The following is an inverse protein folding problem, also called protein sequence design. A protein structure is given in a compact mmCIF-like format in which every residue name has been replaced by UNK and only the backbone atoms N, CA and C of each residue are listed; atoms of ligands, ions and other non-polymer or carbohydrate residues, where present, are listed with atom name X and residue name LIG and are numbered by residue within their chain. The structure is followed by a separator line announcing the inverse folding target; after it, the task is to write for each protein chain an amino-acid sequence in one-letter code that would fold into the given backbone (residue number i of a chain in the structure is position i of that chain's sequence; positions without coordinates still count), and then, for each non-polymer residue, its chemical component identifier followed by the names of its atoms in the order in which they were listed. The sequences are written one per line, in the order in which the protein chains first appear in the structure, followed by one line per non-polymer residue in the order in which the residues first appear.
data_IF_163823803080
#
_entry.id   IF_163823803080
#
_cell.length_a   1.000
_cell.length_b   1.000
_cell.length_c   1.000
_cell.angle_alpha   90.00
_cell.angle_beta   90.00
_cell.angle_gamma   90.00
#
_symmetry.space_group_name_H-M   'P 1'
#
loop_
_entity.id
_entity.type
_entity.pdbx_description
1 polymer ?
#
# COMPACT_ATOMS: atom_id res chain seq x y z
N UNK A 1 31.07 1.96 3.96
CA UNK A 1 30.80 2.03 2.48
C UNK A 1 29.35 1.39 2.43
N UNK A 2 28.25 1.23 2.59
CA UNK A 2 27.26 2.38 2.53
C UNK A 2 25.98 2.48 2.69
N UNK A 3 25.33 3.25 3.80
CA UNK A 3 23.83 3.19 4.53
C UNK A 3 22.72 2.08 3.52
N UNK A 4 22.44 1.30 3.71
CA UNK A 4 21.20 0.84 3.21
C UNK A 4 19.85 0.49 4.56
N UNK A 5 19.68 1.63 4.58
CA UNK A 5 18.01 1.74 5.39
C UNK A 5 17.62 0.68 6.38
N UNK A 6 17.88 0.86 7.41
CA UNK A 6 17.14 1.05 8.72
C UNK A 6 15.63 1.01 8.35
N UNK A 7 14.87 0.79 7.09
CA UNK A 7 13.58 0.79 7.24
C UNK A 7 12.79 0.69 8.62
N UNK A 8 12.60 2.36 8.79
CA UNK A 8 11.60 2.51 10.02
C UNK A 8 10.15 2.19 9.73
N UNK A 9 10.38 0.71 9.38
CA UNK A 9 8.98 0.17 9.24
C UNK A 9 8.63 -0.26 11.18
N UNK A 10 8.69 0.96 11.79
CA UNK A 10 7.88 1.49 12.71
C UNK A 10 6.89 0.44 13.19
N UNK A 11 5.62 0.72 14.24
CA UNK A 11 4.87 0.01 14.89
C UNK A 11 3.06 0.55 13.65
N UNK A 12 3.56 1.79 13.14
CA UNK A 12 2.79 2.55 12.49
C UNK A 12 2.62 0.94 10.86
N UNK A 13 3.94 0.97 10.85
CA UNK A 13 3.45 -0.08 8.89
C UNK A 13 3.02 -1.40 9.56
N UNK A 14 2.95 -2.01 10.58
CA UNK A 14 2.31 -3.01 10.82
C UNK A 14 0.83 -2.81 11.35
N UNK A 15 0.36 -1.86 12.00
CA UNK A 15 -0.73 -1.26 11.64
C UNK A 15 -1.52 -0.94 10.80
N UNK A 16 -0.59 0.02 9.37
CA UNK A 16 -1.13 0.18 8.19
C UNK A 16 -1.15 -1.35 7.44
N UNK A 17 -0.51 -1.95 7.51
CA UNK A 17 -0.98 -3.26 6.30
C UNK A 17 -2.01 -4.13 7.37
N UNK A 18 -1.96 -3.77 8.72
CA UNK A 18 -3.07 -4.73 8.99
C UNK A 18 -4.21 -4.09 8.35
N UNK A 19 -4.17 -2.96 8.68
CA UNK A 19 -5.99 -2.19 8.22
C UNK A 19 -5.33 -2.53 7.01
N UNK A 20 -4.50 -2.33 5.92
CA UNK A 20 -4.90 -2.65 4.62
C UNK A 20 -5.14 -4.01 3.98
N UNK A 21 -4.81 -4.88 5.09
CA UNK A 21 -5.03 -6.54 5.11
C UNK A 21 -6.25 -6.47 5.24
N UNK A 22 -7.55 -6.35 5.76
CA UNK A 22 -8.37 -6.34 6.03
C UNK A 22 -9.78 -5.99 5.14
N UNK A 23 -9.31 -4.83 4.65
CA UNK A 23 -10.40 -3.79 3.71
C UNK A 23 -9.66 -4.06 2.10
N UNK A 24 -8.31 -3.74 2.02
CA UNK A 24 -7.96 -3.20 0.69
C UNK A 24 -7.41 -4.65 0.27
N UNK A 25 -6.47 -5.41 0.64
CA UNK A 25 -6.30 -6.69 0.17
C UNK A 25 -7.54 -7.68 0.02
N UNK A 26 -8.29 -7.69 0.19
CA UNK A 26 -9.30 -8.45 0.10
C UNK A 26 -10.12 -7.79 -1.24
N UNK A 27 -10.80 -6.55 -1.30
CA UNK A 27 -10.96 -6.29 -2.48
C UNK A 27 -9.64 -6.06 -3.88
N UNK A 28 -8.87 -6.04 -3.99
CA UNK A 28 -7.85 -6.29 -4.50
C UNK A 28 -7.57 -7.56 -5.24
N UNK A 29 -7.40 -8.90 -3.88
CA UNK A 29 -7.47 -9.91 -4.32
C UNK A 29 -9.16 -10.67 -5.20
N UNK A 30 -9.89 -10.24 -4.54
CA UNK A 30 -11.15 -10.32 -5.08
C UNK A 30 -11.37 -9.92 -7.00
N UNK A 31 -10.75 -8.68 -6.95
CA UNK A 31 -10.33 -8.08 -8.40
C UNK A 31 -9.52 -9.01 -9.52
N UNK A 32 -8.50 -9.76 -8.26
CA UNK A 32 -7.52 -10.49 -8.62
C UNK A 32 -6.34 -9.52 -9.31
N UNK A 33 -6.08 -8.58 -7.98
CA UNK A 33 -4.77 -7.46 -7.87
C UNK A 33 -4.42 -8.15 -7.20
N UNK A 34 -2.84 -7.76 -7.03
CA UNK A 34 -2.50 -7.79 -5.56
C UNK A 34 -1.78 -6.43 -5.30
N UNK A 35 -1.67 -6.69 -3.65
CA UNK A 35 -1.40 -5.60 -3.25
C UNK A 35 0.15 -5.57 -2.42
N UNK A 36 1.18 -4.31 -2.87
CA UNK A 36 2.52 -4.13 -2.16
C UNK A 36 2.66 -2.78 -1.23
N UNK A 37 3.42 -3.10 -0.21
CA UNK A 37 3.66 -1.81 0.01
C UNK A 37 5.05 -1.60 0.46
N UNK A 38 5.32 -0.56 -0.64
CA UNK A 38 6.79 -0.22 -0.78
C UNK A 38 7.77 0.39 0.25
N UNK A 39 6.88 1.29 1.09
CA UNK A 39 7.49 2.04 2.21
C UNK A 39 5.95 2.89 3.05
N UNK A 40 6.28 2.45 4.25
CA UNK A 40 5.02 3.45 5.34
C UNK A 40 6.37 4.50 5.99
N UNK A 41 5.50 5.35 6.10
CA UNK A 41 6.28 6.43 7.50
C UNK A 41 5.27 7.48 7.59
N UNK A 42 6.01 8.17 8.55
CA UNK A 42 4.57 9.48 9.79
C UNK A 42 4.53 10.42 8.62
N UNK A 43 5.26 10.44 7.53
CA UNK A 43 5.13 11.73 6.56
C UNK A 43 4.93 11.13 4.74
N UNK A 44 5.11 10.12 4.79
CA UNK A 44 4.71 9.33 3.10
C UNK A 44 4.55 7.82 3.50
N UNK A 45 3.13 7.45 2.55
CA UNK A 45 2.72 5.94 2.70
C UNK A 45 2.92 6.15 0.85
N UNK A 46 3.70 4.90 0.61
CA UNK A 46 3.67 4.16 -0.89
C UNK A 46 3.44 3.05 -0.87
N UNK A 47 2.03 2.71 -1.59
CA UNK A 47 1.72 1.73 -1.80
C UNK A 47 1.55 1.40 -3.52
N UNK A 48 1.50 0.08 -3.73
CA UNK A 48 1.84 -0.05 -5.19
C UNK A 48 1.01 -1.42 -5.25
N UNK A 49 0.08 -1.23 -6.42
CA UNK A 49 -0.72 -2.02 -7.34
C UNK A 49 -0.42 -2.77 -7.88
N UNK A 50 -0.61 -4.00 -8.02
CA UNK A 50 -0.31 -4.96 -9.47
C UNK A 50 -1.65 -5.97 -10.01
N UNK A 51 -1.34 -6.65 -10.92
CA UNK A 51 -1.61 -7.55 -11.37
C UNK A 51 -3.40 -7.29 -12.16
N UNK A 52 -4.32 -7.96 -12.31
CA UNK A 52 -5.52 -6.95 -12.78
C UNK A 52 -5.76 -5.79 -12.73
N UNK A 53 -5.60 -5.08 -11.68
CA UNK A 53 -6.09 -4.04 -11.38
C UNK A 53 -4.88 -2.52 -11.87
N UNK A 54 -3.57 -3.43 -12.52
CA UNK A 54 -2.23 -2.59 -13.06
C UNK A 54 -3.04 -1.71 -14.32
N UNK A 55 -4.39 -2.22 -15.21
CA UNK A 55 -5.04 -1.52 -16.32
C UNK A 55 -6.14 -1.00 -16.63
N UNK A 56 -6.80 -0.83 -15.31
CA UNK A 56 -8.34 -0.45 -15.17
C UNK A 56 -8.20 1.37 -14.14
N UNK A 57 -8.90 2.21 -14.69
CA UNK A 57 -8.78 4.02 -14.80
C UNK A 57 -9.98 3.09 -12.68
N UNK A 58 -10.47 2.37 -12.52
CA UNK A 58 -11.50 2.31 -11.07
C UNK A 58 -10.23 2.00 -9.85
N UNK A 59 -8.98 1.68 -10.74
CA UNK A 59 -7.77 1.75 -9.53
C UNK A 59 -7.85 2.45 -8.37
N UNK A 60 -7.80 4.12 -8.93
CA UNK A 60 -8.01 5.13 -8.38
C UNK A 60 -9.07 5.04 -7.32
N UNK A 61 -9.96 5.02 -7.96
CA UNK A 61 -11.13 4.93 -6.90
C UNK A 61 -11.35 4.13 -5.75
N UNK A 62 -10.55 2.47 -5.86
CA UNK A 62 -10.31 1.96 -4.50
C UNK A 62 -8.98 2.96 -3.86
N UNK A 63 -8.20 3.65 -4.51
CA UNK A 63 -7.12 4.37 -3.59
C UNK A 63 -8.07 4.98 -2.77
N UNK A 64 -9.06 6.36 -3.23
CA UNK A 64 -9.55 7.37 -2.59
C UNK A 64 -10.73 7.23 -1.39
N UNK A 65 -11.56 5.73 -2.17
CA UNK A 65 -12.27 5.59 -1.02
C UNK A 65 -11.82 4.70 0.42
N UNK A 66 -10.94 3.72 -0.15
CA UNK A 66 -10.24 2.51 0.78
C UNK A 66 -9.11 2.86 1.28
N UNK A 67 -7.95 3.38 0.34
CA UNK A 67 -6.55 3.95 0.87
C UNK A 67 -6.42 4.97 1.62
N UNK A 68 -7.17 6.15 1.18
CA UNK A 68 -7.32 7.65 2.10
C UNK A 68 -7.71 7.40 3.51
N UNK A 69 -8.84 7.13 3.89
CA UNK A 69 -9.11 6.91 5.21
C UNK A 69 -8.53 5.97 5.57
N UNK A 70 -8.01 4.95 5.67
CA UNK A 70 -7.56 3.77 6.01
C UNK A 70 -6.18 4.61 6.59
N UNK A 71 -5.46 4.88 5.56
CA UNK A 71 -4.12 6.09 5.83
C UNK A 71 -4.03 6.78 6.79
N UNK A 72 -5.26 8.07 6.59
CA UNK A 72 -5.41 9.11 7.27
C UNK A 72 -6.12 8.40 8.67
N UNK A 73 -6.70 7.59 9.08
CA UNK A 73 -6.82 6.89 10.11
C UNK A 73 -5.49 6.54 10.86
N UNK A 74 -4.72 6.01 10.43
CA UNK A 74 -3.05 5.57 11.10
C UNK A 74 -2.60 6.55 11.11
N UNK A 75 -2.28 7.64 10.05
CA UNK A 75 -1.25 8.61 9.82
C UNK A 75 -2.21 9.73 9.09
N UNK A 76 -2.54 10.63 9.62
CA UNK A 76 -3.47 12.08 9.12
C UNK A 76 -2.71 13.11 8.27
N UNK A 77 -1.30 13.04 9.12
CA UNK A 77 -0.18 13.79 8.03
C UNK A 77 0.56 13.00 7.36
N UNK A 78 0.07 11.87 6.73
CA UNK A 78 1.09 11.22 5.26
C UNK A 78 0.55 11.82 3.87
N UNK A 79 1.31 12.07 3.19
CA UNK A 79 1.05 11.90 1.46
C UNK A 79 0.96 10.09 1.09
N UNK A 80 -0.20 9.60 0.55
CA UNK A 80 -0.37 8.48 0.31
C UNK A 80 0.18 8.59 -1.04
N UNK A 81 0.88 7.61 -1.53
CA UNK A 81 1.32 7.75 -3.10
C UNK A 81 0.71 5.85 -3.58
N UNK A 82 0.11 5.97 -4.58
CA UNK A 82 -0.47 4.98 -4.68
C UNK A 82 0.38 4.83 -6.57
N UNK A 83 0.89 4.12 -6.42
CA UNK A 83 1.08 3.27 -8.38
C UNK A 83 0.85 1.94 -8.35
N UNK A 84 0.48 2.07 -10.14
CA UNK A 84 -0.25 1.02 -10.32
C UNK A 84 0.86 0.21 -11.32
N UNK A 85 1.03 -1.24 -12.20
CA UNK A 85 1.95 -1.68 -13.07
C UNK A 85 1.91 -3.33 -12.92
N UNK A 86 2.80 -3.31 -13.72
CA UNK A 86 2.91 -4.91 -13.78
C UNK A 86 4.79 -4.70 -13.09
N UNK A 87 5.14 -3.78 -13.00
CA UNK A 87 6.68 -3.77 -12.55
C UNK A 87 6.60 -3.37 -11.06
N UNK A 88 7.01 -3.99 -10.12
CA UNK A 88 6.65 -4.20 -8.77
C UNK A 88 8.09 -3.58 -8.38
N UNK A 89 8.47 -2.56 -8.07
CA UNK A 89 9.32 -1.44 -7.77
C UNK A 89 9.77 -1.99 -6.47
N UNK A 90 11.43 -2.41 -6.31
CA UNK A 90 12.30 -2.88 -5.32
C UNK A 90 12.22 -2.57 -3.62
N UNK A 91 11.96 -3.87 -3.32
CA UNK A 91 11.75 -3.60 -1.91
C UNK A 91 10.39 -3.40 -1.58
N UNK A 92 9.63 -3.99 -2.63
CA UNK A 92 7.96 -3.61 -1.44
C UNK A 92 7.51 -5.13 -1.13
N UNK A 93 6.74 -5.27 -0.26
CA UNK A 93 5.89 -6.24 0.74
C UNK A 93 4.83 -6.52 0.17
N UNK A 94 4.64 -7.86 0.08
CA UNK A 94 3.35 -7.73 -0.45
C UNK A 94 2.52 -8.18 0.83
N UNK A 95 1.28 -7.47 0.32
CA UNK A 95 -0.30 -7.62 1.93
C UNK A 95 -1.23 -9.02 1.39
N UNK A 96 -1.07 -9.71 1.95
CA UNK A 96 -1.99 -10.77 1.88
C UNK A 96 -2.69 -10.87 2.78
N UNK A 97 -4.67 -10.61 2.02
CA UNK A 97 -5.56 -10.81 3.03
C UNK A 97 -5.29 -11.78 4.10
N UNK A 98 -5.67 -11.61 5.31
CA UNK A 98 -5.93 -12.65 6.37
C UNK A 98 -7.72 -13.39 6.26
#
# INVERSE_FOLDING_TARGET
MSEKSEKKVGPLAAELMKALSEYVAALVKADGGELYVVSASQDDVHVHLAGTCAGCPGATMTRERLLEPTVRGVIPKATLKVTTGWRIPEGATRVDPS
#
